data_IF_880203480969
#
_entry.id   IF_880203480969
#
_cell.length_a   1.000
_cell.length_b   1.000
_cell.length_c   1.000
_cell.angle_alpha   90.00
_cell.angle_beta   90.00
_cell.angle_gamma   90.00
#
_symmetry.space_group_name_H-M   'P 1'
#
loop_
_entity.id
_entity.type
_entity.pdbx_description
1 polymer ?
#
# COMPACT_ATOMS: atom_id res chain seq x y z
N UNK A 1 -21.71 -2.01 0.60
CA UNK A 1 -21.22 -1.35 -0.38
C UNK A 1 -20.28 -0.58 -0.35
N UNK A 2 -18.95 -0.84 -0.54
CA UNK A 2 -17.83 0.11 0.02
C UNK A 2 -17.98 1.38 -0.73
N UNK A 3 -17.88 2.25 -0.58
CA UNK A 3 -18.01 3.49 -1.26
C UNK A 3 -16.18 3.91 -1.86
N UNK A 4 -16.21 2.70 -3.05
CA UNK A 4 -14.87 3.08 -3.47
C UNK A 4 -14.47 4.53 -3.63
N UNK A 5 -13.43 5.52 -3.64
CA UNK A 5 -13.28 6.87 -3.96
C UNK A 5 -12.41 6.64 -5.42
N UNK A 6 -13.61 6.99 -5.95
CA UNK A 6 -12.95 7.27 -7.60
C UNK A 6 -12.01 8.58 -7.41
N UNK A 7 -11.39 8.33 -8.56
CA UNK A 7 -10.07 9.26 -8.92
C UNK A 7 -10.93 10.20 -9.69
N UNK A 8 -10.56 11.70 -8.84
CA UNK A 8 -11.44 12.30 -9.84
C UNK A 8 -10.14 12.60 -11.36
N UNK A 9 -9.76 12.31 -11.24
CA UNK A 9 -8.73 12.58 -12.92
C UNK A 9 -8.52 11.26 -13.70
N UNK A 10 -8.93 10.17 -13.43
CA UNK A 10 -8.64 9.26 -13.75
C UNK A 10 -9.69 7.95 -14.27
N UNK A 11 -11.11 8.40 -13.48
CA UNK A 11 -12.48 7.58 -13.50
C UNK A 11 -12.08 6.21 -13.34
N UNK A 12 -11.72 5.72 -13.14
CA UNK A 12 -10.81 4.29 -12.86
C UNK A 12 -10.65 4.06 -11.12
N UNK A 13 -11.85 3.07 -10.72
CA UNK A 13 -12.09 2.62 -9.50
C UNK A 13 -11.11 2.17 -8.53
N UNK A 14 -9.77 1.57 -9.44
CA UNK A 14 -8.57 0.54 -9.24
C UNK A 14 -7.66 1.59 -8.16
N UNK A 15 -8.49 1.33 -6.70
CA UNK A 15 -6.87 2.01 -6.00
C UNK A 15 -5.70 0.94 -5.31
N UNK A 16 -4.86 1.76 -4.57
CA UNK A 16 -3.22 1.19 -4.77
C UNK A 16 -3.06 1.76 -3.46
N UNK A 17 -2.76 0.39 -2.53
CA UNK A 17 -2.15 1.35 -0.58
C UNK A 17 -0.85 1.26 -1.08
N UNK A 18 -0.13 2.43 -0.36
CA UNK A 18 1.53 1.92 -0.55
C UNK A 18 1.60 3.17 0.88
N UNK A 19 2.85 2.84 1.18
CA UNK A 19 3.72 3.33 2.57
C UNK A 19 4.94 4.16 2.18
N UNK A 20 4.70 5.21 2.30
CA UNK A 20 5.79 6.37 2.32
C UNK A 20 6.24 7.15 3.28
N UNK A 21 7.87 7.05 3.47
CA UNK A 21 7.22 7.90 5.25
C UNK A 21 6.53 8.39 6.26
N UNK A 22 6.58 7.28 6.50
CA UNK A 22 5.36 7.15 7.92
C UNK A 22 3.88 7.39 7.32
N UNK A 23 3.56 7.84 6.61
CA UNK A 23 2.06 7.42 5.76
C UNK A 23 1.27 6.44 4.86
N UNK A 24 0.48 5.77 5.36
CA UNK A 24 -0.21 5.08 4.38
C UNK A 24 -1.26 5.97 3.50
N UNK A 25 -0.87 5.42 2.15
CA UNK A 25 -1.91 6.65 0.81
C UNK A 25 -2.45 5.40 0.29
N UNK A 26 -3.70 5.73 -0.10
CA UNK A 26 -4.55 5.45 -0.94
C UNK A 26 -4.16 6.27 -2.43
N UNK A 27 -3.77 5.77 -3.83
CA UNK A 27 -3.50 6.03 -4.92
C UNK A 27 -4.56 5.74 -5.85
N UNK A 28 -4.36 6.19 -7.10
CA UNK A 28 -4.86 5.65 -8.19
C UNK A 28 -4.07 4.88 -8.85
N UNK A 29 -4.54 4.04 -9.16
CA UNK A 29 -3.29 3.27 -10.18
C UNK A 29 -3.02 3.26 -11.39
N UNK A 30 -4.39 4.42 -11.84
CA UNK A 30 -3.96 4.49 -13.00
C UNK A 30 -3.02 5.98 -13.43
N UNK A 31 -3.46 6.86 -12.78
CA UNK A 31 -2.55 8.11 -12.78
C UNK A 31 -1.43 8.49 -11.89
N UNK A 32 -1.72 7.61 -10.70
CA UNK A 32 -1.09 7.43 -9.76
C UNK A 32 -1.19 7.96 -8.53
N UNK A 33 -2.10 9.48 -8.78
CA UNK A 33 -1.92 10.50 -7.94
C UNK A 33 -3.17 10.01 -6.87
N UNK A 34 -2.64 10.54 -5.51
CA UNK A 34 -2.95 10.15 -4.16
C UNK A 34 -4.31 10.74 -3.59
N UNK A 35 -5.20 9.61 -3.64
CA UNK A 35 -6.82 10.09 -2.99
C UNK A 35 -6.51 10.36 -1.59
N UNK A 36 -6.18 9.24 -0.85
CA UNK A 36 -6.11 9.37 0.69
C UNK A 36 -5.02 9.48 1.27
N UNK A 37 -4.62 10.22 2.44
CA UNK A 37 -3.65 9.93 2.97
C UNK A 37 -3.90 9.79 4.44
N UNK A 38 -3.54 8.65 5.31
CA UNK A 38 -3.32 9.01 7.23
C UNK A 38 -2.02 8.43 7.20
N UNK A 39 -1.91 8.17 8.59
CA UNK A 39 -0.69 7.98 9.14
C UNK A 39 -0.80 6.30 9.28
N UNK A 40 0.61 5.88 9.26
CA UNK A 40 1.01 4.65 9.25
C UNK A 40 0.73 3.81 10.02
N UNK A 41 0.74 4.52 11.34
CA UNK A 41 0.64 4.30 12.94
C UNK A 41 -0.78 3.58 13.27
N UNK A 42 -1.83 4.84 12.42
CA UNK A 42 -3.17 4.17 12.44
C UNK A 42 -3.77 3.16 11.87
N UNK A 43 -2.91 2.51 10.61
CA UNK A 43 -3.41 0.98 10.25
C UNK A 43 -2.67 -0.09 11.07
N UNK A 44 -1.49 0.03 12.16
CA UNK A 44 -1.13 -0.90 12.94
C UNK A 44 -1.87 -1.76 12.99
N UNK A 45 -3.01 -1.80 13.89
CA UNK A 45 -3.85 -2.48 14.78
C UNK A 45 -4.62 -3.40 14.20
N UNK A 46 -4.23 -3.68 12.48
CA UNK A 46 -4.39 -4.34 11.51
C UNK A 46 -3.98 -5.83 11.45
N UNK A 47 -4.20 -7.22 11.77
CA UNK A 47 -3.97 -8.69 11.49
C UNK A 47 -4.52 -8.76 10.10
N UNK A 48 -4.67 -7.97 8.96
CA UNK A 48 -4.69 -8.25 7.70
C UNK A 48 -3.97 -9.18 7.37
N UNK A 49 -3.60 -10.08 6.45
CA UNK A 49 -2.54 -10.84 5.70
C UNK A 49 -2.01 -9.73 4.41
N UNK A 50 -0.40 -9.38 4.62
CA UNK A 50 -0.46 -8.38 3.64
C UNK A 50 1.13 -9.07 3.03
N UNK A 51 1.24 -9.01 1.77
CA UNK A 51 2.28 -8.85 1.45
C UNK A 51 2.51 -7.61 1.01
N UNK A 52 3.96 -6.81 1.73
CA UNK A 52 4.56 -5.72 0.94
C UNK A 52 5.80 -5.78 0.15
N UNK A 53 5.81 -4.80 -0.99
CA UNK A 53 7.06 -5.20 -2.32
C UNK A 53 7.30 -3.68 -2.35
N UNK A 54 8.90 -3.52 -2.64
CA UNK A 54 9.05 -2.11 -3.43
C UNK A 54 8.18 -1.79 -4.44
N UNK A 55 7.41 -0.84 -4.46
CA UNK A 55 5.94 -0.43 -5.51
C UNK A 55 6.84 0.07 -6.96
N UNK A 56 6.44 -0.44 -7.61
CA UNK A 56 6.88 -0.34 -9.02
C UNK A 56 6.69 1.00 -9.92
N UNK A 57 5.41 1.48 -9.52
CA UNK A 57 5.01 2.46 -9.74
C UNK A 57 3.39 2.15 -9.95
N UNK A 58 2.48 2.87 -10.79
CA UNK A 58 0.87 3.27 -10.82
C UNK A 58 0.50 1.70 -11.57
N UNK A 59 0.09 1.11 -11.25
CA UNK A 59 -0.97 0.05 -12.21
C UNK A 59 0.25 -0.83 -12.56
N UNK A 60 1.46 -0.96 -12.10
CA UNK A 60 2.34 -1.89 -12.09
C UNK A 60 2.30 -3.42 -11.10
N UNK A 61 2.46 -4.78 -11.40
CA UNK A 61 2.71 -5.61 -10.54
C UNK A 61 3.63 -5.47 -9.91
N UNK A 62 3.94 -5.66 -9.19
CA UNK A 62 5.44 -6.12 -8.04
C UNK A 62 5.78 -7.77 -8.52
N UNK A 63 7.29 -7.71 -8.37
CA UNK A 63 8.40 -8.94 -8.55
C UNK A 63 8.60 -9.92 -7.54
N UNK A 64 8.24 -10.94 -7.46
CA UNK A 64 8.32 -11.51 -6.25
C UNK A 64 9.42 -11.14 -5.46
N UNK A 65 11.05 -10.84 -6.52
CA UNK A 65 12.25 -10.60 -6.16
C UNK A 65 11.90 -8.61 -5.27
N UNK A 66 11.23 -8.25 -5.33
CA UNK A 66 11.02 -6.95 -4.59
C UNK A 66 10.30 -7.16 -3.39
N UNK A 67 10.04 -8.72 -2.90
CA UNK A 67 8.83 -8.42 -1.23
C UNK A 67 10.03 -8.14 -0.60
N UNK A 68 9.66 -7.42 0.68
CA UNK A 68 10.09 -6.90 1.85
C UNK A 68 9.44 -7.68 2.74
N UNK A 69 8.26 -8.32 2.79
CA UNK A 69 7.66 -8.67 3.74
C UNK A 69 6.31 -9.27 4.17
N UNK A 70 5.68 -10.59 4.05
CA UNK A 70 4.66 -11.08 4.13
C UNK A 70 4.60 -11.56 5.69
N UNK A 71 2.96 -11.67 6.02
CA UNK A 71 2.43 -11.59 7.34
C UNK A 71 1.25 -10.61 7.76
N UNK A 72 0.52 -10.49 8.81
CA UNK A 72 0.07 -9.90 9.41
C UNK A 72 0.43 -8.45 9.71
N UNK A 73 -0.49 -7.44 8.90
CA UNK A 73 -0.07 -6.11 9.28
C UNK A 73 0.89 -5.66 9.86
N UNK A 74 0.29 -5.77 11.62
CA UNK A 74 0.75 -5.12 12.77
C UNK A 74 2.21 -5.99 12.77
N UNK A 75 2.50 -7.14 11.87
CA UNK A 75 3.83 -7.74 12.48
C UNK A 75 5.06 -7.64 11.37
N UNK A 76 4.68 -6.79 10.45
CA UNK A 76 5.57 -6.44 9.20
C UNK A 76 6.01 -4.98 9.21
N UNK A 77 5.15 -4.57 10.17
CA UNK A 77 5.02 -3.01 10.07
C UNK A 77 6.22 -2.45 10.03
N UNK A 78 7.36 -2.98 11.25
CA UNK A 78 8.81 -2.40 11.13
C UNK A 78 9.90 -2.81 9.99
N UNK A 79 9.49 -4.11 9.81
CA UNK A 79 10.24 -4.29 8.05
C UNK A 79 9.75 -2.59 7.10
N UNK A 80 8.50 -2.91 7.09
CA UNK A 80 7.89 -1.88 6.12
C UNK A 80 8.46 -0.56 6.36
N UNK A 81 8.58 -0.19 7.51
CA UNK A 81 9.21 1.24 8.36
C UNK A 81 10.44 1.17 8.24
N UNK A 82 11.12 0.38 8.25
CA UNK A 82 12.73 0.66 7.66
C UNK A 82 13.23 1.01 6.09
N UNK A 83 12.28 -0.23 5.22
CA UNK A 83 11.91 0.19 4.06
C UNK A 83 11.81 1.58 3.65
N UNK A 84 10.27 1.58 3.98
CA UNK A 84 10.04 3.40 3.61
C UNK A 84 11.04 4.26 4.50
N UNK A 85 11.79 4.28 5.25
CA UNK A 85 12.49 5.68 5.79
C UNK A 85 13.92 6.46 5.03
N UNK A 86 13.88 5.54 3.92
CA UNK A 86 14.85 6.57 2.80
C UNK A 86 14.26 7.55 1.41
N UNK A 87 12.57 6.73 1.90
CA UNK A 87 11.61 7.20 0.92
C UNK A 87 11.43 6.66 -0.28
N UNK A 88 12.01 5.56 -0.11
CA UNK A 88 11.32 3.89 -0.76
C UNK A 88 9.76 4.19 -0.52
N UNK A 89 9.20 3.98 -1.81
CA UNK A 89 7.84 3.46 -1.86
C UNK A 89 7.50 1.89 -1.60
N UNK A 90 6.75 1.59 -0.55
CA UNK A 90 6.60 0.21 -0.14
C UNK A 90 4.73 0.39 -0.40
N UNK A 91 4.56 -0.92 -1.73
CA UNK A 91 2.85 -1.73 -1.97
C UNK A 91 2.43 -2.34 -1.06
N UNK A 92 1.68 -2.00 -0.66
CA UNK A 92 0.87 -3.77 0.08
C UNK A 92 -0.22 -4.01 -0.92
N UNK A 93 -0.44 -5.52 -0.49
CA UNK A 93 -0.90 -6.39 -1.24
C UNK A 93 -1.80 -7.02 -0.28
N UNK A 94 -3.17 -6.73 -0.03
CA UNK A 94 -3.93 -7.55 0.97
C UNK A 94 -4.16 -8.91 0.17
N UNK A 95 -3.73 -9.83 1.07
CA UNK A 95 -4.09 -11.38 0.89
C UNK A 95 -5.48 -11.85 1.78
N UNK A 96 -6.08 -11.79 0.37
CA UNK A 96 -7.68 -12.64 0.99
C UNK A 96 -7.70 -13.76 1.66
N UNK A 97 -8.37 -13.73 2.97
CA UNK A 97 -8.75 -15.25 3.93
C UNK A 97 -9.02 -15.85 2.49
N UNK A 98 -8.24 -16.93 1.97
CA UNK A 98 -8.66 -17.68 1.30
C UNK A 98 -9.69 -19.55 2.03
#
# INVERSE_FOLDING_TARGET
>A
MTEMLACPSGGLDKTESIIHRGSYILRCAACGETIVATSFMAMLDSDHQCSAFIDPGPGKHPSPETLVARGPFRQIATAISAAASDGTLIRLISEAKV
#
